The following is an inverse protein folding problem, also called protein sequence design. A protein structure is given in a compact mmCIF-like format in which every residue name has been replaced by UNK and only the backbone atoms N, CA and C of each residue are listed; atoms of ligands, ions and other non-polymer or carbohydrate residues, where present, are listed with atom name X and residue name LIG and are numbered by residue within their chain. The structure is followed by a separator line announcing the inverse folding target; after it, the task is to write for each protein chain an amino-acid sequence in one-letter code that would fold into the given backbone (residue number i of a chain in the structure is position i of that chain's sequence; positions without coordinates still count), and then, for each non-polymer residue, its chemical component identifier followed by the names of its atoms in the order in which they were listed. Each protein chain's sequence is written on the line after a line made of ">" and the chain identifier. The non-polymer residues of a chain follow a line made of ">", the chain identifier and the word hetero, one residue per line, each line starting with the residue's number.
data_IF_110664487911
#
_entry.id   IF_110664487911
#
_cell.length_a   1.000
_cell.length_b   1.000
_cell.length_c   1.000
_cell.angle_alpha   90.00
_cell.angle_beta   90.00
_cell.angle_gamma   90.00
#
_symmetry.space_group_name_H-M   'P 1'
#
loop_
_entity.id
_entity.type
_entity.pdbx_description
1 polymer ?
#
# COMPACT_ATOMS: atom_id res chain seq x y z
N UNK A 1 2.01 -11.70 -1.97
CA UNK A 1 2.41 -11.46 -0.46
C UNK A 1 1.99 -10.65 0.13
N UNK A 2 3.24 -9.61 -0.66
CA UNK A 2 3.38 -7.99 -0.11
C UNK A 2 2.05 -7.39 -0.31
N UNK A 3 0.97 -7.82 -0.44
CA UNK A 3 -0.03 -6.37 -1.14
C UNK A 3 -1.08 -5.88 0.00
N UNK A 4 -0.97 -6.70 1.45
CA UNK A 4 -1.37 -6.17 2.93
C UNK A 4 -0.23 -5.95 3.51
N UNK A 5 0.48 -5.94 3.16
CA UNK A 5 1.59 -5.16 4.08
C UNK A 5 1.72 -3.83 4.16
N UNK A 6 1.68 -3.65 2.18
CA UNK A 6 2.20 -1.88 2.10
C UNK A 6 0.75 -1.07 2.46
N UNK A 7 -0.50 -1.30 2.64
CA UNK A 7 -1.30 -0.45 3.25
C UNK A 7 -1.59 -0.71 4.48
N UNK A 8 -0.89 -1.74 5.45
CA UNK A 8 -1.00 -1.53 6.82
C UNK A 8 0.44 -0.94 7.17
N UNK A 9 1.22 -1.03 6.18
CA UNK A 9 2.77 -0.16 6.74
C UNK A 9 2.21 1.02 6.38
N UNK A 10 1.94 1.97 5.20
CA UNK A 10 1.06 3.15 5.23
C UNK A 10 0.48 4.14 6.17
N UNK A 11 -0.52 2.98 6.28
CA UNK A 11 -1.30 3.76 7.38
C UNK A 11 -1.02 3.54 9.03
N UNK A 12 0.17 2.41 9.05
CA UNK A 12 1.02 2.73 10.03
C UNK A 12 1.86 3.84 10.03
N UNK A 13 2.29 4.30 9.41
CA UNK A 13 3.41 5.41 9.01
C UNK A 13 2.69 6.63 9.26
N UNK A 14 1.52 6.56 8.43
CA UNK A 14 0.66 8.14 9.18
C UNK A 14 0.47 8.08 9.93
N UNK A 15 -0.53 6.95 11.19
CA UNK A 15 -0.63 6.99 12.66
C UNK A 15 0.01 7.19 13.53
N UNK A 16 1.61 6.92 13.40
CA UNK A 16 2.56 7.76 13.91
C UNK A 16 3.11 8.72 14.15
N UNK A 17 2.96 9.26 12.84
CA UNK A 17 2.95 10.86 11.78
C UNK A 17 1.99 11.41 13.05
N UNK A 18 0.42 11.08 13.07
CA UNK A 18 -0.84 11.70 12.77
C UNK A 18 -0.44 11.97 15.01
N UNK A 19 0.33 10.84 15.44
CA UNK A 19 0.27 10.45 16.91
C UNK A 19 1.46 11.60 17.77
N UNK A 20 2.64 11.82 16.50
CA UNK A 20 3.63 12.54 17.11
C UNK A 20 3.08 13.98 16.89
N UNK A 21 2.32 14.49 15.95
CA UNK A 21 1.85 15.95 15.80
C UNK A 21 0.26 16.17 16.66
N UNK A 22 0.10 15.38 16.98
CA UNK A 22 -1.07 15.53 18.22
C UNK A 22 -0.46 15.60 19.31
N UNK A 23 0.42 14.93 19.64
CA UNK A 23 0.70 14.99 21.09
C UNK A 23 1.84 16.08 21.34
N UNK A 24 2.49 16.82 20.06
CA UNK A 24 2.77 17.83 19.82
C UNK A 24 2.18 19.11 20.23
N UNK A 25 0.88 19.16 19.49
CA UNK A 25 -0.16 19.99 19.62
C UNK A 25 -1.12 20.39 21.36
N UNK A 26 -0.97 18.86 21.91
CA UNK A 26 -1.86 18.81 22.86
C UNK A 26 -2.74 18.03 23.00
N UNK A 27 -3.17 17.58 21.87
CA UNK A 27 -4.85 16.88 21.98
C UNK A 27 -4.31 15.20 22.14
N UNK A 28 -5.78 15.04 23.09
CA UNK A 28 -4.97 13.31 23.56
C UNK A 28 -5.15 12.54 22.72
N UNK A 29 -4.46 11.01 22.71
CA UNK A 29 -4.80 9.63 22.41
C UNK A 29 -5.79 9.26 21.88
N UNK A 30 -7.15 10.28 22.34
CA UNK A 30 -8.42 9.24 22.26
C UNK A 30 -8.81 10.42 20.44
N UNK A 31 -8.34 11.64 20.10
CA UNK A 31 -8.61 11.89 18.97
C UNK A 31 -8.31 11.30 17.93
N UNK A 32 -6.43 10.74 17.98
CA UNK A 32 -5.57 9.82 16.84
C UNK A 32 -6.24 8.73 16.95
N UNK A 33 -6.80 7.67 17.94
CA UNK A 33 -7.52 6.61 17.50
C UNK A 33 -8.84 6.68 17.22
N UNK A 34 -9.74 7.45 17.28
CA UNK A 34 -10.92 8.12 16.35
C UNK A 34 -10.85 8.24 14.75
N UNK A 35 -9.67 9.30 14.42
CA UNK A 35 -8.87 9.15 13.18
C UNK A 35 -8.78 8.21 12.73
N UNK A 36 -8.00 7.56 13.02
CA UNK A 36 -8.01 6.18 13.08
C UNK A 36 -8.92 5.04 12.08
N UNK A 37 -9.47 4.71 13.65
CA UNK A 37 -11.18 4.19 13.09
C UNK A 37 -11.60 4.32 12.18
N UNK A 38 -12.08 5.47 11.91
CA UNK A 38 -12.68 6.66 10.54
C UNK A 38 -11.97 6.19 9.46
N UNK A 39 -10.71 5.88 9.07
CA UNK A 39 -9.74 5.70 8.22
C UNK A 39 -10.63 4.11 7.84
N UNK A 40 -10.33 3.04 9.11
CA UNK A 40 -10.53 1.98 8.77
C UNK A 40 -12.01 1.96 7.97
N UNK A 41 -12.84 2.47 8.85
CA UNK A 41 -14.39 2.39 8.42
C UNK A 41 -14.59 2.54 7.43
N UNK A 42 -14.37 4.01 6.55
CA UNK A 42 -14.17 4.72 5.69
C UNK A 42 -13.76 3.91 4.68
N UNK A 43 -12.24 3.47 4.89
CA UNK A 43 -11.93 2.65 3.73
C UNK A 43 -13.07 0.89 3.01
N UNK A 44 -13.12 0.64 4.95
CA UNK A 44 -13.69 -0.45 4.13
C UNK A 44 -15.16 -0.39 3.56
N UNK A 45 -15.76 0.54 3.60
CA UNK A 45 -17.27 0.59 3.17
C UNK A 45 -17.01 0.72 1.67
N UNK A 46 -15.86 1.84 1.28
CA UNK A 46 -15.94 2.02 -0.03
C UNK A 46 -15.32 0.91 -0.64
N UNK A 47 -14.08 0.14 0.05
CA UNK A 47 -13.37 -0.80 -0.82
C UNK A 47 -14.49 -1.70 -1.02
N UNK A 48 -15.20 -2.59 -0.15
CA UNK A 48 -16.34 -3.52 -0.60
C UNK A 48 -17.29 -3.06 -1.15
N UNK A 49 -18.01 -1.97 -1.08
CA UNK A 49 -19.00 -1.15 -1.67
C UNK A 49 -17.96 -1.43 -3.67
N UNK A 50 -17.33 -0.63 -3.39
CA UNK A 50 -16.68 -0.80 -5.17
C UNK A 50 -16.66 -1.65 -5.65
N UNK A 51 -16.17 -2.96 -4.72
CA UNK A 51 -15.67 -3.94 -5.27
C UNK A 51 -17.02 -5.01 -5.58
N UNK A 52 -17.62 -4.76 -4.98
CA UNK A 52 -18.82 -5.69 -5.12
C UNK A 52 -19.95 -5.11 -6.39
N UNK A 53 -19.48 -3.63 -6.66
CA UNK A 53 -20.42 -2.59 -7.83
C UNK A 53 -19.98 -3.19 -9.00
N UNK A 54 -18.32 -2.87 -8.63
CA UNK A 54 -17.51 -3.42 -10.23
C UNK A 54 -17.76 -4.94 -10.38
N UNK A 55 -17.46 -6.00 -9.40
CA UNK A 55 -17.91 -7.06 -9.82
C UNK A 55 -19.15 -7.68 -10.36
N UNK A 56 -19.92 -7.25 -10.04
CA UNK A 56 -21.26 -6.87 -10.51
C UNK A 56 -21.65 -6.50 -11.92
N UNK A 57 -20.74 -5.41 -12.35
CA UNK A 57 -21.35 -4.94 -13.42
C UNK A 57 -20.52 -6.05 -14.27
N UNK A 58 -18.71 -6.11 -13.76
CA UNK A 58 -18.04 -7.32 -14.85
C UNK A 58 -18.99 -8.73 -15.21
N UNK A 59 -19.10 -9.23 -13.99
CA UNK A 59 -20.22 -10.43 -14.04
C UNK A 59 -22.07 -10.35 -14.92
N UNK A 60 -22.22 -9.19 -15.23
CA UNK A 60 -23.63 -8.93 -15.81
C UNK A 60 -22.76 -8.56 -17.17
N UNK A 61 -21.36 -8.81 -17.49
CA UNK A 61 -20.85 -8.48 -18.95
C UNK A 61 -21.81 -7.04 -19.78
N UNK A 62 -22.05 -6.03 -18.84
CA UNK A 62 -22.42 -4.79 -19.23
C UNK A 62 -21.73 -4.11 -19.99
N UNK A 63 -20.37 -4.32 -20.10
CA UNK A 63 -19.18 -3.96 -20.69
C UNK A 63 -18.36 -5.23 -21.80
N UNK A 64 -18.02 -4.67 -22.78
CA UNK A 64 -17.36 -5.61 -23.62
C UNK A 64 -15.74 -5.79 -23.35
N UNK A 65 -15.71 -6.93 -23.40
CA UNK A 65 -14.13 -7.24 -22.72
C UNK A 65 -13.04 -6.54 -23.22
N UNK A 66 -13.21 -5.99 -23.89
CA UNK A 66 -11.52 -4.89 -24.14
C UNK A 66 -11.81 -3.54 -23.53
N UNK A 67 -12.94 -3.44 -22.52
CA UNK A 67 -13.06 -2.35 -21.68
C UNK A 67 -12.45 -2.63 -20.31
N UNK A 68 -12.56 -4.33 -20.04
CA UNK A 68 -12.66 -4.40 -18.67
C UNK A 68 -11.87 -3.83 -17.65
N UNK A 69 -10.46 -3.96 -18.51
CA UNK A 69 -9.25 -3.22 -17.86
C UNK A 69 -9.35 -1.77 -17.83
N UNK A 70 -9.83 -0.94 -18.80
CA UNK A 70 -10.22 0.46 -18.47
C UNK A 70 -11.33 1.03 -17.32
N UNK A 71 -12.16 0.35 -17.40
CA UNK A 71 -13.28 0.17 -16.51
C UNK A 71 -12.84 0.23 -15.11
N UNK A 72 -11.74 -1.11 -15.08
CA UNK A 72 -11.43 -1.46 -13.54
C UNK A 72 -10.56 -0.17 -12.74
N UNK A 73 -9.63 0.43 -14.26
CA UNK A 73 -8.94 1.23 -13.62
C UNK A 73 -9.57 2.82 -13.15
N UNK A 74 -10.31 2.90 -13.80
CA UNK A 74 -11.46 3.87 -13.77
C UNK A 74 -12.33 4.04 -12.28
N UNK A 75 -12.54 2.70 -12.01
CA UNK A 75 -13.13 2.30 -10.89
C UNK A 75 -12.58 2.53 -9.68
N UNK A 76 -10.91 2.01 -9.98
CA UNK A 76 -10.33 2.03 -8.53
C UNK A 76 -9.71 3.17 -8.34
N UNK A 77 -9.60 4.40 -9.47
CA UNK A 77 -9.39 5.83 -9.72
C UNK A 77 -10.60 6.74 -8.78
N UNK A 78 -11.11 6.31 -9.17
CA UNK A 78 -12.76 6.63 -8.46
C UNK A 78 -12.77 6.52 -6.79
N UNK A 79 -12.89 5.48 -6.74
CA UNK A 79 -12.69 4.56 -5.16
C UNK A 79 -12.20 5.24 -4.70
N UNK A 80 -10.56 5.29 -4.94
CA UNK A 80 -9.57 5.99 -4.47
C UNK A 80 -9.92 7.06 -3.75
N UNK A 81 -10.16 7.78 -5.08
CA UNK A 81 -10.46 9.35 -5.12
C UNK A 81 -11.37 10.38 -3.84
N UNK A 82 -13.05 8.84 -3.99
CA UNK A 82 -13.76 9.44 -3.48
C UNK A 82 -13.86 8.82 -1.95
N UNK A 83 -13.01 7.88 -1.22
CA UNK A 83 -12.43 7.72 0.13
C UNK A 83 -11.55 8.43 0.19
N UNK A 84 -10.84 9.01 -0.24
CA UNK A 84 -9.65 9.99 0.01
C UNK A 84 -10.13 11.54 0.65
N UNK A 85 -11.42 12.21 -0.16
CA UNK A 85 -12.25 12.94 0.17
C UNK A 85 -12.95 13.09 1.05
N UNK A 86 -13.36 11.93 1.76
CA UNK A 86 -14.26 11.53 3.00
C UNK A 86 -13.31 11.49 4.42
N UNK A 87 -12.00 10.79 4.22
CA UNK A 87 -11.61 10.89 4.98
C UNK A 87 -9.78 10.69 4.03
N UNK A 88 -8.74 11.06 4.38
CA UNK A 88 -7.08 11.59 4.57
C UNK A 88 -7.14 10.04 4.26
N UNK A 89 -6.16 9.83 3.28
CA UNK A 89 -5.49 8.08 3.70
C UNK A 89 -6.47 6.99 3.55
N UNK A 90 -7.77 7.01 3.62
CA UNK A 90 -8.56 6.20 3.51
C UNK A 90 -8.63 5.25 2.24
N UNK A 91 -7.88 6.09 0.69
CA UNK A 91 -8.13 5.33 -0.70
C UNK A 91 -7.62 4.03 -0.63
N UNK A 92 -6.46 4.00 -0.17
CA UNK A 92 -5.10 3.22 -0.01
C UNK A 92 -6.16 1.53 0.76
N UNK A 93 -6.99 1.71 1.45
CA UNK A 93 -7.11 0.46 2.18
C UNK A 93 -8.33 0.38 1.19
N UNK A 94 -9.42 1.46 0.67
CA UNK A 94 -10.22 0.93 0.32
C UNK A 94 -9.65 0.48 -1.20
N UNK A 95 -8.90 0.84 -1.81
CA UNK A 95 -7.91 -0.04 -3.00
C UNK A 95 -8.13 -1.65 -2.86
N UNK A 96 -7.37 -1.77 -1.51
CA UNK A 96 -7.11 -3.21 -1.90
C UNK A 96 -7.87 -3.88 -0.88
N UNK A 97 -9.13 -4.08 -0.38
CA UNK A 97 -9.78 -4.13 -0.31
C UNK A 97 -11.07 -4.46 -1.34
N UNK A 98 -11.21 -3.66 -2.22
CA UNK A 98 -11.74 -3.54 -3.13
C UNK A 98 -11.32 -5.13 -4.29
N UNK A 99 -10.13 -4.95 -4.23
CA UNK A 99 -8.78 -5.86 -4.92
C UNK A 99 -9.33 -7.38 -4.29
N UNK A 100 -9.40 -7.83 -3.13
CA UNK A 100 -9.57 -8.49 -2.38
C UNK A 100 -11.06 -8.94 -2.49
N UNK A 101 -11.78 -8.69 -2.32
CA UNK A 101 -13.16 -8.39 -2.72
C UNK A 101 -13.41 -9.14 -4.42
N UNK A 102 -12.62 -8.40 -5.44
CA UNK A 102 -12.98 -9.01 -6.49
C UNK A 102 -12.36 -10.30 -6.61
N UNK A 103 -10.97 -10.89 -6.12
CA UNK A 103 -10.02 -11.40 -6.46
C UNK A 103 -10.99 -12.92 -5.96
N UNK A 104 -12.15 -12.64 -4.84
CA UNK A 104 -12.58 -13.60 -3.91
C UNK A 104 -14.14 -14.25 -4.92
N UNK A 105 -14.71 -13.30 -6.13
CA UNK A 105 -15.62 -13.15 -6.35
C UNK A 105 -15.65 -14.73 -7.71
N UNK A 106 -16.20 -15.25 -7.55
CA UNK A 106 -16.83 -16.59 -9.20
C UNK A 106 -17.05 -16.12 -9.72
N UNK A 107 -16.91 -16.11 -10.74
CA UNK A 107 -17.02 -15.84 -12.73
C UNK A 107 -16.65 -14.29 -13.06
N UNK A 108 -15.65 -13.85 -12.13
CA UNK A 108 -14.96 -12.93 -12.64
C UNK A 108 -13.78 -13.41 -13.59
N UNK A 109 -13.68 -13.29 -15.09
CA UNK A 109 -11.88 -13.73 -15.74
C UNK A 109 -11.33 -11.81 -15.13
N UNK A 110 -10.23 -12.27 -13.66
CA UNK A 110 -9.38 -11.24 -13.94
C UNK A 110 -8.27 -11.16 -14.71
N UNK A 111 -7.95 -12.15 -15.79
CA UNK A 111 -6.59 -12.47 -16.50
C UNK A 111 -6.10 -11.49 -17.15
N UNK A 112 -7.32 -10.66 -17.66
CA UNK A 112 -7.16 -9.97 -18.65
C UNK A 112 -6.41 -8.69 -17.86
N UNK A 113 -7.14 -8.15 -16.75
CA UNK A 113 -7.01 -7.29 -15.80
C UNK A 113 -5.19 -6.91 -14.82
N UNK A 114 -5.64 -8.49 -14.57
CA UNK A 114 -3.57 -9.02 -13.73
C UNK A 114 -2.51 -8.51 -15.07
N UNK A 115 -2.31 -8.67 -16.15
CA UNK A 115 -1.77 -8.32 -17.38
C UNK A 115 -1.61 -6.73 -17.53
N UNK A 116 -2.82 -6.53 -17.74
CA UNK A 116 -3.04 -4.78 -17.55
C UNK A 116 -2.05 -4.31 -16.44
N UNK A 117 -2.43 -4.99 -15.54
CA UNK A 117 -1.88 -4.38 -13.95
C UNK A 117 -0.44 -4.32 -13.92
N UNK A 118 0.28 -5.55 -14.65
CA UNK A 118 1.05 -5.66 -14.70
C UNK A 118 2.10 -4.66 -15.66
N UNK A 119 1.82 -4.13 -16.42
CA UNK A 119 2.75 -3.28 -17.39
C UNK A 119 2.16 -2.08 -16.82
N UNK A 120 1.01 -1.72 -16.09
CA UNK A 120 0.71 -0.75 -15.92
C UNK A 120 1.78 -0.06 -14.95
N UNK A 121 1.73 -1.17 -14.15
CA UNK A 121 2.29 -1.18 -12.35
C UNK A 121 3.63 -0.60 -12.93
N UNK A 122 4.48 -1.59 -14.25
CA UNK A 122 5.81 -1.10 -14.47
C UNK A 122 6.28 -0.14 -14.79
N UNK A 123 5.07 0.65 -15.70
CA UNK A 123 5.38 1.99 -16.17
C UNK A 123 5.62 3.00 -15.20
N UNK A 124 4.14 3.12 -14.54
CA UNK A 124 3.77 3.76 -13.56
C UNK A 124 5.15 3.35 -12.38
N UNK A 125 5.74 2.83 -11.66
CA UNK A 125 6.94 2.53 -10.60
C UNK A 125 7.77 3.49 -11.33
N UNK A 126 8.33 3.22 -13.26
CA UNK A 126 9.35 3.73 -13.51
C UNK A 126 9.50 5.04 -14.03
N UNK A 127 8.31 5.91 -14.11
CA UNK A 127 7.56 6.80 -14.23
C UNK A 127 8.45 7.69 -12.77
N UNK A 128 7.51 7.04 -11.56
CA UNK A 128 7.43 7.18 -10.48
C UNK A 128 9.55 7.40 -9.67
N UNK A 129 10.07 6.71 -10.28
CA UNK A 129 11.96 6.57 -9.83
C UNK A 129 11.88 7.72 -10.70
N UNK A 130 11.79 7.98 -12.01
CA UNK A 130 12.25 9.21 -12.54
C UNK A 130 11.88 10.44 -12.03
N UNK A 131 11.05 10.75 -11.35
CA UNK A 131 10.63 12.06 -10.91
C UNK A 131 10.79 12.44 -9.68
N UNK A 132 11.21 11.49 -8.86
CA UNK A 132 11.73 11.38 -7.92
C UNK A 132 13.25 11.42 -7.89
N UNK A 133 14.16 10.64 -8.45
CA UNK A 133 14.87 11.00 -8.83
C UNK A 133 15.68 12.50 -9.27
N UNK A 134 14.87 13.16 -9.95
CA UNK A 134 14.61 14.58 -10.65
C UNK A 134 14.23 15.18 -9.79
N UNK A 135 13.61 15.25 -8.62
CA UNK A 135 13.49 16.33 -7.55
C UNK A 135 14.66 15.51 -6.57
N UNK A 136 15.16 15.60 -6.43
CA UNK A 136 16.20 14.50 -5.60
C UNK A 136 17.43 16.01 -5.28
N UNK A 137 17.33 16.46 -4.41
CA UNK A 137 18.42 17.62 -4.10
C UNK A 137 19.79 17.04 -3.36
N UNK A 138 21.04 17.01 -4.41
CA UNK A 138 22.16 16.66 -3.71
C UNK A 138 22.62 17.32 -2.53
N UNK A 139 22.28 18.72 -2.51
CA UNK A 139 22.65 19.95 -1.86
C UNK A 139 22.26 19.48 -0.33
N UNK A 140 20.44 18.94 -0.27
CA UNK A 140 20.33 18.87 0.79
C UNK A 140 20.27 16.95 1.63
N UNK A 141 20.92 16.42 0.24
CA UNK A 141 21.07 15.00 1.38
C UNK A 141 22.63 14.90 1.29
N UNK A 142 23.50 16.31 0.92
CA UNK A 142 24.92 16.29 1.17
C UNK A 142 24.89 16.87 3.02
N UNK A 143 24.19 17.89 2.84
CA UNK A 143 23.72 19.15 4.35
C UNK A 143 23.62 17.50 5.56
N UNK A 144 22.54 16.85 5.14
CA UNK A 144 22.10 15.93 6.19
C UNK A 144 24.08 15.03 6.38
N UNK A 145 24.37 15.06 5.97
CA UNK A 145 26.13 14.55 6.13
C UNK A 145 25.95 12.86 6.90
N UNK A 146 26.70 12.62 7.89
CA UNK A 146 27.21 10.78 7.69
C UNK A 146 26.02 10.37 8.95
N UNK A 147 24.48 11.14 9.06
CA UNK A 147 23.61 10.32 9.43
C UNK A 147 22.73 9.85 9.13
N UNK A 148 22.42 10.27 7.43
CA UNK A 148 21.80 9.40 6.53
C UNK A 148 22.58 7.59 6.55
N UNK A 149 24.11 7.95 6.26
CA UNK A 149 24.58 6.80 5.76
C UNK A 149 24.54 5.90 6.84
N UNK A 150 24.38 6.00 8.13
CA UNK A 150 24.36 5.46 9.35
C UNK A 150 23.12 5.01 9.49
N UNK A 151 22.10 6.16 9.15
CA UNK A 151 20.34 5.25 9.07
C UNK A 151 20.65 4.26 8.14
N UNK A 152 20.90 4.38 6.70
CA UNK A 152 20.75 3.30 5.97
C UNK A 152 21.58 2.39 5.91
N UNK A 153 22.59 2.26 6.84
CA UNK A 153 23.25 1.21 7.24
C UNK A 153 22.63 0.30 8.52
N UNK A 154 22.20 0.98 9.73
CA UNK A 154 21.34 0.59 10.23
C UNK A 154 20.36 0.16 10.17
N UNK A 155 19.39 0.19 8.69
CA UNK A 155 18.37 -0.11 8.52
C UNK A 155 18.46 -1.43 7.53
N UNK A 156 19.73 -1.26 6.80
CA UNK A 156 20.43 -2.34 6.30
C UNK A 156 20.75 -3.59 6.88
N UNK A 157 21.96 -3.30 7.59
CA UNK A 157 22.13 -4.40 8.41
C UNK A 157 21.42 -4.56 9.92
N UNK A 158 20.73 -4.22 10.31
CA UNK A 158 20.26 -3.47 12.18
C UNK A 158 18.55 -4.18 11.46
N UNK A 159 18.34 -3.84 11.19
CA UNK A 159 16.65 -3.80 11.25
C UNK A 159 16.13 -5.02 9.76
N UNK A 160 16.63 -5.12 8.66
CA UNK A 160 16.19 -6.41 8.07
C UNK A 160 16.98 -7.68 8.65
N UNK A 161 17.79 -7.71 8.78
CA UNK A 161 18.16 -8.98 9.62
C UNK A 161 17.60 -9.63 10.79
N UNK A 162 16.62 -8.58 11.68
CA UNK A 162 16.25 -8.66 12.95
C UNK A 162 14.76 -9.57 12.46
N UNK A 163 14.28 -8.21 11.15
CA UNK A 163 12.86 -8.71 10.96
C UNK A 163 13.27 -10.37 10.51
N UNK A 164 13.99 -10.71 9.86
CA UNK A 164 13.97 -12.16 9.18
C UNK A 164 13.98 -13.28 10.42
N UNK A 165 14.57 -12.95 11.48
CA UNK A 165 15.63 -13.58 12.96
C UNK A 165 13.81 -13.71 13.49
N UNK A 166 13.15 -12.43 13.47
CA UNK A 166 11.79 -12.60 14.14
C UNK A 166 10.96 -13.19 13.78
N UNK A 167 10.72 -13.40 12.42
CA UNK A 167 9.61 -13.75 11.48
C UNK A 167 10.11 -15.62 11.65
N UNK A 168 11.18 -15.71 11.16
CA UNK A 168 11.63 -17.10 11.25
C UNK A 168 12.04 -18.08 12.44
N UNK A 169 11.72 -16.84 13.44
CA UNK A 169 11.72 -17.96 14.90
C UNK A 169 10.63 -18.79 15.31
N UNK A 170 11.05 -19.87 14.83
CA UNK A 170 9.94 -21.28 15.24
C UNK A 170 9.97 -21.86 13.79
N UNK A 171 10.95 -21.76 12.70
CA UNK A 171 10.43 -22.24 11.74
C UNK A 171 12.20 -23.14 11.51
N UNK A 172 11.98 -24.63 11.30
CA UNK A 172 13.35 -25.21 10.89
C UNK A 172 13.62 -24.89 10.01
N UNK A 173 14.30 -23.69 9.47
CA UNK A 173 14.99 -22.71 8.32
C UNK A 173 16.74 -23.33 8.73
N UNK A 174 17.62 -23.55 7.84
CA UNK A 174 18.59 -23.81 7.96
C UNK A 174 19.36 -22.19 7.86
N UNK A 175 20.50 -22.08 8.90
CA UNK A 175 21.11 -21.01 9.06
C UNK A 175 21.72 -20.23 7.09
N UNK A 176 21.58 -20.96 6.23
CA UNK A 176 21.69 -20.48 5.22
C UNK A 176 20.78 -19.80 4.39
N UNK A 177 19.18 -20.52 4.61
CA UNK A 177 18.56 -20.11 4.43
C UNK A 177 17.80 -18.28 4.95
N UNK A 178 17.92 -18.97 6.22
CA UNK A 178 18.15 -17.20 6.69
C UNK A 178 18.69 -16.08 6.48
N UNK A 179 19.81 -17.06 5.83
CA UNK A 179 20.78 -15.24 5.44
C UNK A 179 20.60 -15.27 3.78
N UNK A 180 20.07 -15.81 2.89
CA UNK A 180 19.34 -15.22 1.74
C UNK A 180 18.77 -15.14 1.82
N UNK A 181 17.68 -15.18 2.76
CA UNK A 181 16.08 -14.20 3.24
C UNK A 181 16.36 -13.16 3.53
N UNK A 182 17.50 -13.00 4.41
CA UNK A 182 17.75 -11.74 5.08
C UNK A 182 18.41 -11.05 3.78
N UNK A 183 19.05 -11.30 2.92
CA UNK A 183 19.77 -10.27 2.10
C UNK A 183 18.99 -9.84 0.65
N UNK A 184 17.98 -10.89 0.50
CA UNK A 184 16.95 -10.69 -0.26
C UNK A 184 15.91 -9.83 -0.63
#
# INVERSE_FOLDING_TARGET
>A
EGIVIDPIGALLAVVVYSFIIARAAGDGLSHSLLTFAGVIICGSVFGIAGGWALGNVLRRQWLPEYLHSLATLAAVLGIFIASNQIMHESGLLAVTLMGMWMANMKGVDVRHILHFKENLSVLLISGLFILLAARLDLHAMLALGPVVLVLLLSIQFIARPSNVLLSTAGLKLSCLERTLLAWN
#
